data_IF_529893449802
#
_entry.id   IF_529893449802
#
_cell.length_a   1.000
_cell.length_b   1.000
_cell.length_c   1.000
_cell.angle_alpha   90.00
_cell.angle_beta   90.00
_cell.angle_gamma   90.00
#
_symmetry.space_group_name_H-M   'P 1'
#
loop_
_entity.id
_entity.type
_entity.pdbx_description
1 polymer ?
#
# COMPACT_ATOMS: atom_id res chain seq x y z
N UNK A 1 17.55 10.24 2.12
CA UNK A 1 16.72 10.09 3.51
C UNK A 1 16.65 8.33 3.81
N UNK A 2 17.34 8.59 5.35
CA UNK A 2 17.20 6.99 6.14
C UNK A 2 15.98 6.97 6.77
N UNK A 3 15.60 5.64 6.74
CA UNK A 3 14.47 5.22 7.79
C UNK A 3 14.89 5.50 9.35
N UNK A 4 16.12 5.87 10.21
CA UNK A 4 16.39 6.23 11.22
C UNK A 4 15.89 7.68 11.21
N UNK A 5 16.29 8.44 10.59
CA UNK A 5 15.81 9.99 10.16
C UNK A 5 14.58 10.10 10.04
N UNK A 6 13.60 9.46 9.40
CA UNK A 6 12.41 9.84 9.47
C UNK A 6 11.26 9.43 10.27
N UNK A 7 11.93 8.31 10.76
CA UNK A 7 11.02 7.92 12.06
C UNK A 7 11.54 8.92 13.23
N UNK A 8 13.19 9.69 13.36
CA UNK A 8 12.56 11.16 14.36
C UNK A 8 11.81 11.75 13.77
N UNK A 9 11.69 12.22 12.54
CA UNK A 9 10.77 13.38 12.20
C UNK A 9 9.63 13.17 12.66
N UNK A 10 9.47 12.00 11.99
CA UNK A 10 7.58 11.03 12.51
C UNK A 10 7.30 11.46 14.42
N UNK A 11 8.10 11.12 15.04
CA UNK A 11 7.92 11.42 16.68
C UNK A 11 7.90 12.61 16.89
N UNK A 12 8.42 13.22 16.37
CA UNK A 12 8.81 14.87 16.75
C UNK A 12 7.70 15.40 15.96
N UNK A 13 7.13 14.86 14.82
CA UNK A 13 5.81 16.00 14.61
C UNK A 13 4.45 15.22 15.39
N UNK A 14 4.47 13.77 15.90
CA UNK A 14 3.45 12.81 16.39
C UNK A 14 3.21 14.15 17.87
N UNK A 15 4.44 14.65 19.01
CA UNK A 15 4.77 15.23 19.70
C UNK A 15 3.99 16.75 19.94
N UNK A 16 4.33 17.28 18.73
CA UNK A 16 3.37 18.91 18.20
C UNK A 16 2.42 18.50 18.33
N UNK A 17 1.76 17.42 17.49
CA UNK A 17 0.21 17.29 17.51
C UNK A 17 -0.39 16.95 19.00
N UNK A 18 -0.34 15.98 19.48
CA UNK A 18 -0.30 15.10 21.40
C UNK A 18 -0.17 16.68 21.70
N UNK A 19 0.93 18.09 21.54
CA UNK A 19 0.80 19.04 23.32
C UNK A 19 -0.87 19.74 22.28
N UNK A 20 -1.42 19.90 21.59
CA UNK A 20 -2.55 20.64 20.60
C UNK A 20 -3.95 19.53 20.97
N UNK A 21 -3.47 18.40 20.80
CA UNK A 21 -4.81 17.42 21.02
C UNK A 21 -5.56 16.73 22.12
N UNK A 22 -6.65 17.18 22.15
CA UNK A 22 -7.30 16.21 23.43
C UNK A 22 -7.29 14.81 23.43
N UNK A 23 -7.06 14.14 22.45
CA UNK A 23 -6.46 12.24 22.12
C UNK A 23 -5.66 12.05 23.37
N UNK A 24 -5.20 11.02 23.84
CA UNK A 24 -4.50 10.43 24.57
C UNK A 24 -3.44 9.46 24.04
N UNK A 25 -3.85 9.33 22.63
CA UNK A 25 -3.01 8.37 21.44
C UNK A 25 -1.91 9.31 21.04
N UNK A 26 -1.31 9.89 21.10
CA UNK A 26 -0.32 10.73 20.92
C UNK A 26 0.65 11.28 22.04
N UNK A 27 1.82 11.66 21.91
CA UNK A 27 2.73 11.97 23.14
C UNK A 27 2.69 13.32 23.20
N UNK A 28 2.65 13.65 24.74
CA UNK A 28 2.69 14.76 24.44
C UNK A 28 3.81 15.46 25.33
N UNK A 29 4.84 14.40 25.83
CA UNK A 29 6.11 15.05 26.32
C UNK A 29 7.09 14.61 25.62
N UNK A 30 8.22 14.88 25.87
CA UNK A 30 9.52 14.50 24.69
C UNK A 30 9.91 13.00 25.26
N UNK A 31 9.76 12.60 26.49
CA UNK A 31 10.12 11.13 27.15
C UNK A 31 8.99 10.25 26.10
N UNK A 32 7.42 10.63 26.24
CA UNK A 32 6.23 9.94 25.36
C UNK A 32 6.92 9.85 23.94
N UNK A 33 7.20 10.72 23.16
CA UNK A 33 7.55 10.81 21.77
C UNK A 33 8.82 9.87 21.50
N UNK A 34 9.72 9.73 22.66
CA UNK A 34 11.12 9.17 22.57
C UNK A 34 10.82 7.07 22.68
N UNK A 35 9.45 7.12 23.40
CA UNK A 35 9.12 5.68 23.35
C UNK A 35 7.97 5.52 22.45
N UNK A 36 7.26 6.32 21.58
CA UNK A 36 6.25 6.76 20.70
C UNK A 36 7.03 5.41 19.92
N UNK A 37 5.80 4.41 19.44
CA UNK A 37 6.13 3.23 18.33
C UNK A 37 5.61 3.76 16.90
N UNK A 38 6.25 4.02 15.94
CA UNK A 38 5.93 4.42 14.70
C UNK A 38 6.14 2.84 14.13
N UNK A 39 4.83 3.16 13.29
CA UNK A 39 4.33 1.36 12.95
C UNK A 39 5.86 1.19 11.25
N UNK A 40 6.48 0.07 11.44
CA UNK A 40 7.66 0.07 10.35
C UNK A 40 7.04 0.59 8.88
N UNK A 41 5.68 0.11 8.30
CA UNK A 41 5.47 0.63 7.11
C UNK A 41 5.28 2.03 7.13
N UNK A 42 4.52 3.12 8.31
CA UNK A 42 4.74 4.09 7.95
C UNK A 42 6.37 4.72 8.00
N UNK A 43 7.04 4.36 8.41
CA UNK A 43 8.13 4.73 8.25
C UNK A 43 8.91 4.65 7.15
N UNK A 44 8.56 3.30 6.70
CA UNK A 44 8.80 2.83 5.03
C UNK A 44 8.38 3.58 3.63
N UNK A 45 6.60 4.09 4.45
CA UNK A 45 6.38 4.62 3.40
C UNK A 45 6.80 6.03 3.18
N UNK A 46 6.70 6.69 4.32
CA UNK A 46 7.73 8.27 4.54
C UNK A 46 8.83 8.68 4.16
N UNK A 47 9.84 6.78 4.16
CA UNK A 47 11.30 7.01 4.03
C UNK A 47 10.95 6.64 2.13
N UNK A 48 10.07 5.96 1.70
CA UNK A 48 9.99 6.19 0.00
C UNK A 48 9.81 7.51 -0.20
N UNK A 49 8.67 8.09 -0.20
CA UNK A 49 8.34 9.03 -0.13
C UNK A 49 9.62 10.24 -0.58
N UNK A 50 10.34 10.13 0.67
CA UNK A 50 11.79 11.12 1.19
C UNK A 50 12.43 11.01 0.15
N UNK A 51 13.01 9.36 -0.61
CA UNK A 51 13.51 9.50 -1.17
C UNK A 51 13.19 9.80 -2.74
N UNK A 52 12.12 9.68 -2.99
CA UNK A 52 11.30 10.18 -4.50
C UNK A 52 11.49 11.23 -4.56
N UNK A 53 10.77 12.37 -3.45
CA UNK A 53 11.10 13.85 -3.48
C UNK A 53 12.76 14.31 -3.90
N UNK A 54 13.26 13.55 -2.77
CA UNK A 54 14.75 13.80 -3.31
C UNK A 54 15.68 13.61 -4.93
N UNK A 55 15.06 12.88 -4.94
CA UNK A 55 15.36 11.97 -6.59
C UNK A 55 14.60 13.33 -7.84
N UNK A 56 13.60 13.97 -7.40
CA UNK A 56 12.84 14.66 -8.27
C UNK A 56 13.45 15.96 -8.00
N UNK A 57 13.65 16.27 -6.72
CA UNK A 57 14.65 17.42 -6.74
C UNK A 57 15.44 17.40 -7.61
N UNK A 58 16.72 16.15 -7.04
CA UNK A 58 17.89 16.22 -8.34
C UNK A 58 17.85 16.19 -9.77
N UNK A 59 16.67 15.46 -10.09
CA UNK A 59 16.36 15.61 -11.51
C UNK A 59 15.84 16.52 -12.30
N UNK A 60 14.95 17.52 -11.38
CA UNK A 60 14.85 19.04 -11.69
C UNK A 60 16.46 20.25 -12.01
N UNK A 61 16.57 19.51 -11.01
CA UNK A 61 18.02 20.60 -10.76
C UNK A 61 19.08 20.11 -12.07
N UNK A 62 19.37 18.75 -12.61
CA UNK A 62 19.98 18.52 -13.67
C UNK A 62 19.00 19.28 -15.00
N UNK A 63 17.89 19.05 -14.95
CA UNK A 63 17.06 19.32 -16.08
C UNK A 63 17.40 20.90 -16.33
N UNK A 64 17.16 22.07 -15.62
CA UNK A 64 17.46 23.03 -15.34
C UNK A 64 18.67 23.70 -15.67
N UNK A 65 20.10 22.74 -15.54
CA UNK A 65 21.29 23.33 -16.11
C UNK A 65 21.36 23.00 -17.46
N UNK A 66 20.62 21.93 -18.24
CA UNK A 66 21.06 21.93 -19.61
C UNK A 66 19.71 21.80 -20.43
N UNK A 67 18.22 22.75 -19.62
CA UNK A 67 17.45 22.79 -20.88
C UNK A 67 17.66 24.00 -21.81
N UNK A 68 18.15 25.11 -21.67
CA UNK A 68 18.23 25.63 -22.73
C UNK A 68 19.27 25.21 -23.61
N UNK A 69 20.29 24.79 -23.80
CA UNK A 69 21.33 23.99 -24.35
C UNK A 69 21.39 22.33 -25.01
N UNK A 70 20.21 21.65 -24.44
CA UNK A 70 19.77 20.25 -24.62
C UNK A 70 18.44 20.38 -23.92
N UNK A 71 16.87 20.56 -24.87
CA UNK A 71 16.06 20.06 -24.25
C UNK A 71 15.76 18.54 -23.80
N UNK A 72 16.37 17.87 -24.98
CA UNK A 72 16.06 16.36 -25.17
C UNK A 72 16.45 15.79 -23.67
N UNK A 73 17.97 15.86 -23.45
CA UNK A 73 18.53 15.42 -22.26
C UNK A 73 17.78 16.21 -21.08
N UNK A 74 17.41 17.68 -20.91
CA UNK A 74 16.44 17.56 -19.81
C UNK A 74 15.30 16.93 -19.71
N UNK A 75 14.43 16.64 -20.85
CA UNK A 75 12.89 15.68 -20.64
C UNK A 75 13.89 14.39 -19.94
N UNK A 76 15.03 14.22 -20.81
CA UNK A 76 14.84 12.25 -20.13
C UNK A 76 15.84 12.32 -18.78
N UNK A 77 15.99 13.77 -17.98
CA UNK A 77 16.04 13.63 -16.61
C UNK A 77 15.02 13.90 -15.56
N UNK A 78 14.06 14.61 -16.31
CA UNK A 78 13.00 14.67 -16.14
C UNK A 78 11.69 13.68 -15.46
N UNK A 79 11.88 12.50 -17.00
CA UNK A 79 11.26 11.36 -17.15
C UNK A 79 11.90 10.25 -15.83
N UNK A 80 13.13 10.52 -15.81
CA UNK A 80 13.88 9.35 -14.46
C UNK A 80 13.63 9.95 -13.75
N UNK A 81 13.52 10.93 -12.78
CA UNK A 81 13.14 11.33 -11.80
C UNK A 81 11.98 10.89 -11.73
N UNK A 82 10.68 10.31 -12.14
CA UNK A 82 9.58 10.59 -11.96
C UNK A 82 9.48 8.76 -12.07
N UNK A 83 10.34 7.95 -12.79
CA UNK A 83 10.22 6.51 -12.72
C UNK A 83 9.99 6.27 -11.54
N UNK A 84 8.90 5.88 -10.86
CA UNK A 84 8.74 4.53 -10.12
C UNK A 84 8.49 2.92 -10.62
N UNK A 85 10.10 2.44 -10.58
CA UNK A 85 10.13 1.38 -10.85
C UNK A 85 9.57 -0.02 -10.66
N UNK A 86 8.52 0.31 -9.67
CA UNK A 86 7.77 -0.43 -9.47
C UNK A 86 6.45 -0.30 -10.20
N UNK A 87 5.97 -1.57 -10.97
CA UNK A 87 4.57 -1.74 -11.48
C UNK A 87 4.15 -2.68 -10.85
N UNK A 88 2.71 -2.65 -10.21
CA UNK A 88 2.07 -3.99 -9.88
C UNK A 88 1.49 -4.10 -11.00
N UNK A 89 1.56 -4.93 -12.40
CA UNK A 89 0.54 -5.44 -13.23
C UNK A 89 -0.19 -6.91 -12.86
N UNK A 90 -1.83 -6.86 -13.67
CA UNK A 90 -2.29 -7.84 -13.89
C UNK A 90 -1.71 -9.76 -14.18
N UNK A 91 -2.00 -10.23 -13.54
CA UNK A 91 -1.35 -11.50 -14.28
C UNK A 91 -2.52 -12.84 -14.15
N UNK A 92 -2.20 -13.80 -14.31
CA UNK A 92 -2.86 -15.12 -14.19
C UNK A 92 -3.30 -15.69 -12.90
N UNK A 93 -4.76 -15.70 -12.56
CA UNK A 93 -5.20 -15.89 -11.47
C UNK A 93 -5.38 -17.64 -10.69
N UNK A 94 -3.97 -18.02 -10.38
CA UNK A 94 -4.13 -19.57 -10.41
C UNK A 94 -4.74 -20.37 -9.10
N UNK A 95 -5.84 -20.32 -8.64
CA UNK A 95 -6.19 -20.60 -7.47
C UNK A 95 -5.66 -21.85 -7.08
N UNK A 96 -5.57 -22.34 -5.77
CA UNK A 96 -5.22 -23.91 -4.95
C UNK A 96 -6.97 -24.62 -4.87
N UNK A 97 -6.56 -25.28 -4.21
CA UNK A 97 -7.46 -26.21 -4.18
C UNK A 97 -8.94 -26.15 -3.19
N UNK A 98 -8.50 -24.82 -2.50
CA UNK A 98 -9.43 -24.16 -1.54
C UNK A 98 -9.82 -23.06 -2.37
N UNK A 99 -9.23 -22.73 -3.62
CA UNK A 99 -9.87 -20.97 -4.04
C UNK A 99 -9.22 -20.01 -3.58
N UNK A 100 -8.19 -20.37 -2.48
CA UNK A 100 -7.35 -18.89 -2.29
C UNK A 100 -6.40 -18.74 -3.36
N UNK A 101 -5.75 -17.37 -3.49
CA UNK A 101 -4.80 -17.11 -3.92
C UNK A 101 -4.15 -15.78 -3.57
N UNK A 102 -3.20 -15.48 -4.16
CA UNK A 102 -2.10 -14.47 -4.06
C UNK A 102 -1.58 -14.16 -4.97
N UNK A 103 -1.49 -12.70 -5.42
CA UNK A 103 -0.29 -12.38 -5.96
C UNK A 103 1.39 -12.59 -6.00
N UNK A 104 2.11 -12.73 -6.63
CA UNK A 104 3.24 -13.47 -6.68
C UNK A 104 4.16 -12.15 -5.57
N UNK A 105 3.82 -10.83 -6.18
CA UNK A 105 4.78 -9.26 -6.36
C UNK A 105 3.79 -9.00 -4.65
N UNK A 106 3.48 -9.86 -4.15
CA UNK A 106 3.09 -8.72 -2.82
C UNK A 106 3.65 -9.70 -1.82
N UNK A 107 4.42 -7.94 -1.41
CA UNK A 107 5.32 -8.53 -0.11
C UNK A 107 5.43 -9.10 0.83
N UNK A 108 4.11 -9.25 1.62
CA UNK A 108 4.21 -9.55 2.71
C UNK A 108 3.35 -10.76 3.48
N UNK A 109 2.77 -11.65 2.53
CA UNK A 109 2.17 -12.77 3.14
C UNK A 109 2.15 -13.26 4.51
N UNK A 110 3.24 -13.22 5.52
CA UNK A 110 2.82 -13.40 6.91
C UNK A 110 2.47 -12.63 7.79
N UNK A 111 2.02 -11.16 7.01
CA UNK A 111 1.31 -10.09 8.02
C UNK A 111 0.44 -8.96 7.33
N UNK A 112 -0.17 -10.06 6.25
CA UNK A 112 -1.34 -8.67 6.28
C UNK A 112 -2.14 -7.91 6.49
N UNK A 113 -2.20 -6.90 6.79
CA UNK A 113 -3.23 -6.10 7.39
C UNK A 113 -3.45 -5.22 6.11
N UNK A 114 -4.81 -4.60 6.16
CA UNK A 114 -5.84 -3.91 5.37
C UNK A 114 -4.74 -2.47 5.00
N UNK A 115 -4.30 -1.99 6.11
CA UNK A 115 -3.73 -0.95 5.94
C UNK A 115 -2.09 -1.00 5.30
N UNK A 116 -1.71 -1.91 5.62
CA UNK A 116 0.20 -2.39 5.03
C UNK A 116 -0.40 -2.63 3.56
N UNK A 117 -1.28 -3.36 3.13
CA UNK A 117 -1.45 -3.34 1.42
C UNK A 117 -1.90 -2.04 1.33
N UNK A 118 -2.79 -1.49 1.67
CA UNK A 118 -3.41 -0.07 1.14
C UNK A 118 -2.23 0.60 0.77
N UNK A 119 -1.36 0.78 2.01
CA UNK A 119 -0.05 1.56 1.45
C UNK A 119 0.98 1.18 0.92
N UNK A 120 1.01 0.13 0.58
CA UNK A 120 2.10 -0.30 -0.36
C UNK A 120 1.41 0.00 -1.94
N UNK A 121 -0.13 -0.17 -2.05
CA UNK A 121 -0.62 0.02 -3.28
C UNK A 121 -0.89 1.50 -3.69
N UNK A 122 -1.25 2.43 -2.61
CA UNK A 122 -0.76 3.62 -2.68
C UNK A 122 0.89 4.09 -3.44
N UNK A 123 1.40 3.27 -2.65
CA UNK A 123 3.12 3.71 -3.61
C UNK A 123 3.02 3.58 -4.72
N UNK A 124 2.36 2.17 -5.07
CA UNK A 124 2.80 1.72 -6.72
C UNK A 124 1.67 2.43 -8.07
N UNK A 125 0.72 4.03 -7.16
CA UNK A 125 0.06 4.98 -7.47
C UNK A 125 -1.22 4.03 -7.95
N UNK A 126 -1.56 2.93 -7.19
CA UNK A 126 -2.83 2.34 -6.88
C UNK A 126 -3.99 2.63 -5.96
N UNK A 127 -5.38 2.11 -5.35
CA UNK A 127 -5.81 2.03 -3.88
C UNK A 127 -6.25 0.56 -3.78
N UNK A 128 -6.46 0.52 -2.75
CA UNK A 128 -7.34 -0.73 -2.70
C UNK A 128 -8.60 -0.79 -2.51
N UNK A 129 -9.48 -1.86 -3.44
CA UNK A 129 -10.79 -2.19 -3.77
C UNK A 129 -10.70 -3.74 -2.71
N UNK A 130 -11.79 -3.93 -1.77
CA UNK A 130 -12.29 -5.47 -0.98
C UNK A 130 -13.61 -5.93 -1.48
N UNK A 131 -13.66 -6.85 -1.82
CA UNK A 131 -15.15 -7.91 -1.67
C UNK A 131 -14.86 -8.08 -0.73
N UNK A 132 -15.69 -8.44 1.04
CA UNK A 132 -16.04 -9.74 1.24
C UNK A 132 -17.65 -10.39 0.75
N UNK A 133 -17.51 -12.42 0.65
CA UNK A 133 -18.90 -12.99 0.87
C UNK A 133 -20.26 -12.29 0.94
N UNK A 134 -20.94 -12.26 -0.04
CA UNK A 134 -22.28 -11.42 0.77
C UNK A 134 -22.93 -12.35 1.87
N UNK A 135 -23.25 -11.87 2.46
CA UNK A 135 -24.35 -12.23 3.98
C UNK A 135 -25.63 -12.96 3.14
N UNK A 136 -25.78 -14.57 3.61
CA UNK A 136 -27.21 -14.57 2.86
C UNK A 136 -27.13 -15.34 1.68
N UNK A 137 -26.34 -15.53 1.14
CA UNK A 137 -25.67 -16.59 -0.34
C UNK A 137 -25.90 -17.82 0.17
N UNK A 138 -25.77 -18.58 -1.07
CA UNK A 138 -25.66 -19.84 -0.89
C UNK A 138 -24.03 -20.11 -0.25
N UNK A 139 -23.19 -19.50 -0.76
CA UNK A 139 -21.61 -20.16 -0.79
C UNK A 139 -21.23 -19.28 0.91
N UNK A 140 -21.86 -18.56 1.22
CA UNK A 140 -22.01 -17.43 2.83
C UNK A 140 -22.46 -18.55 3.63
N UNK A 141 -23.44 -18.86 3.90
CA UNK A 141 -23.93 -20.23 4.29
C UNK A 141 -23.22 -21.53 4.46
N UNK A 142 -22.39 -21.84 3.03
CA UNK A 142 -21.67 -23.12 3.15
C UNK A 142 -20.41 -22.24 4.23
N UNK A 143 -19.61 -21.65 3.87
CA UNK A 143 -18.83 -21.40 4.57
C UNK A 143 -18.90 -21.03 6.11
N UNK A 144 -19.60 -19.86 6.65
CA UNK A 144 -20.07 -19.97 7.75
C UNK A 144 -21.57 -20.90 8.74
N UNK A 145 -22.07 -21.26 8.03
CA UNK A 145 -23.14 -22.11 8.66
C UNK A 145 -21.99 -23.87 8.73
N UNK A 146 -21.66 -23.70 7.42
CA UNK A 146 -21.49 -25.47 7.49
C UNK A 146 -19.91 -25.65 7.87
N UNK A 147 -19.16 -24.69 8.11
CA UNK A 147 -18.16 -24.01 8.38
C UNK A 147 -16.95 -25.06 7.18
N UNK A 148 -17.69 -24.74 6.18
CA UNK A 148 -17.18 -25.21 4.85
C UNK A 148 -16.03 -24.19 4.14
N UNK A 149 -14.58 -24.64 4.33
CA UNK A 149 -13.36 -23.12 4.23
C UNK A 149 -12.98 -23.03 2.46
N UNK A 150 -13.36 -23.97 1.91
CA UNK A 150 -13.69 -24.60 0.62
C UNK A 150 -14.29 -23.09 -0.18
N UNK A 151 -13.79 -21.98 -0.83
CA UNK A 151 -14.12 -21.43 -1.52
C UNK A 151 -13.90 -20.84 -2.76
N UNK A 152 -13.43 -22.24 -3.30
CA UNK A 152 -12.75 -22.38 -5.32
C UNK A 152 -14.29 -21.85 -6.40
N UNK A 153 -15.44 -22.00 -5.26
CA UNK A 153 -16.73 -21.69 -6.44
C UNK A 153 -16.83 -20.10 -6.30
N UNK A 154 -16.30 -19.22 -5.18
CA UNK A 154 -16.71 -18.06 -5.19
C UNK A 154 -16.04 -16.96 -6.36
N UNK A 155 -16.97 -16.50 -6.83
CA UNK A 155 -16.25 -16.01 -8.08
C UNK A 155 -16.40 -14.15 -7.32
N UNK A 156 -15.32 -13.58 -6.90
CA UNK A 156 -15.19 -12.40 -6.30
C UNK A 156 -15.23 -11.40 -7.60
N UNK A 157 -15.70 -10.58 -7.57
CA UNK A 157 -15.77 -8.88 -8.95
C UNK A 157 -15.45 -7.39 -8.46
N UNK A 158 -14.61 -7.04 -9.26
CA UNK A 158 -14.56 -5.08 -8.57
C UNK A 158 -15.29 -4.27 -10.33
N UNK A 159 -15.94 -3.97 -10.14
CA UNK A 159 -16.38 -3.37 -10.62
C UNK A 159 -15.90 -1.74 -11.32
N UNK A 160 -14.54 -1.22 -11.01
CA UNK A 160 -13.91 -0.55 -11.11
C UNK A 160 -12.64 -0.80 -12.89
N UNK A 161 -13.03 0.06 -13.41
CA UNK A 161 -12.13 -0.38 -14.97
C UNK A 161 -10.90 -0.41 -14.55
N UNK A 162 -9.98 -1.19 -15.28
CA UNK A 162 -8.48 -1.61 -14.91
C UNK A 162 -8.25 -2.03 -13.71
N UNK A 163 -9.22 -2.83 -13.03
CA UNK A 163 -8.86 -3.50 -11.51
C UNK A 163 -8.61 -4.11 -11.56
N UNK A 164 -7.72 -4.90 -11.07
CA UNK A 164 -7.29 -6.55 -10.94
C UNK A 164 -7.09 -7.04 -9.33
N UNK A 165 -7.14 -8.68 -9.37
CA UNK A 165 -7.15 -9.34 -8.38
C UNK A 165 -5.71 -8.81 -7.43
N UNK A 166 -5.73 -8.84 -5.99
CA UNK A 166 -4.05 -9.06 -5.55
C UNK A 166 -4.60 -10.54 -4.21
N UNK A 167 -5.74 -10.65 -3.46
CA UNK A 167 -5.40 -11.47 -2.76
C UNK A 167 -7.04 -11.84 -3.12
N UNK A 168 -6.99 -13.54 -2.72
CA UNK A 168 -8.41 -14.24 -2.40
C UNK A 168 -7.60 -14.80 -1.32
N UNK A 169 -8.86 -14.73 0.00
CA UNK A 169 -8.13 -15.69 1.48
C UNK A 169 -9.68 -15.45 2.08
N UNK A 170 -9.05 -17.00 3.11
CA UNK A 170 -9.97 -17.84 3.74
C UNK A 170 -10.00 -17.53 5.07
N UNK A 171 -9.16 -16.97 5.63
CA UNK A 171 -8.29 -17.30 7.09
C UNK A 171 -9.26 -16.43 8.07
N UNK A 172 -9.83 -14.91 7.74
CA UNK A 172 -11.06 -14.53 8.28
C UNK A 172 -11.98 -15.62 8.52
N UNK A 173 -13.19 -14.81 9.50
CA UNK A 173 -14.48 -14.81 9.53
C UNK A 173 -15.39 -14.90 8.48
N UNK A 174 -15.10 -14.05 7.25
CA UNK A 174 -15.62 -13.97 6.00
C UNK A 174 -14.53 -14.37 5.13
N UNK A 175 -14.85 -14.92 4.18
CA UNK A 175 -13.80 -14.18 2.93
C UNK A 175 -14.00 -13.26 2.31
N UNK A 176 -12.32 -13.15 1.89
CA UNK A 176 -12.01 -11.99 1.79
C UNK A 176 -11.49 -12.02 -0.03
N UNK A 177 -11.65 -10.38 -0.89
CA UNK A 177 -10.73 -10.72 -1.89
C UNK A 177 -10.20 -9.22 -2.23
N UNK A 178 -9.17 -8.98 -2.59
CA UNK A 178 -8.87 -7.79 -2.58
C UNK A 178 -8.48 -7.58 -3.98
N UNK A 179 -8.59 -6.06 -4.21
CA UNK A 179 -8.50 -5.83 -5.52
C UNK A 179 -7.21 -4.35 -5.59
N UNK A 180 -6.17 -4.47 -6.33
CA UNK A 180 -5.66 -3.50 -6.70
C UNK A 180 -6.16 -2.56 -7.98
N UNK A 181 -6.74 -1.22 -7.76
CA UNK A 181 -7.45 -0.42 -8.47
C UNK A 181 -6.65 0.74 -9.29
N UNK A 182 -6.42 1.53 -9.86
CA UNK A 182 -5.41 2.59 -10.77
C UNK A 182 -6.09 3.72 -10.20
N UNK A 183 -5.87 4.74 -9.61
CA UNK A 183 -5.47 6.25 -9.05
C UNK A 183 -6.12 6.80 -10.34
N UNK A 184 -6.95 7.12 -10.86
CA UNK A 184 -7.73 7.96 -11.70
C UNK A 184 -7.46 9.45 -11.33
#
# INVERSE_FOLDING_TARGET
MTPNKVMLILKAHALEVGKTNSSNTLPKTAQQALDFRVDDWIVNAATVLAQDISKMDAGIKCALQCIDKNPQLAKEYLLEAIAHETKLEPVEVKRDSQGCWTHPDLPFLETLSFDKINGWLHHLNLKLAYQSMKKGTHDYNQFVVEQNRNISLWEPTCNVEGAFLILIDNSSDEPIAFFAVPLS
#
